data_IF_447458005504
#
_entry.id   IF_447458005504
#
_cell.length_a   1.000
_cell.length_b   1.000
_cell.length_c   1.000
_cell.angle_alpha   90.00
_cell.angle_beta   90.00
_cell.angle_gamma   90.00
#
_symmetry.space_group_name_H-M   'P 1'
#
loop_
_entity.id
_entity.type
_entity.pdbx_description
1 polymer ?
#
# COMPACT_ATOMS: atom_id res chain seq x y z
N UNK A 1 -2.80 40.54 -24.09
CA UNK A 1 -3.95 40.80 -23.13
C UNK A 1 -4.21 39.30 -23.10
N UNK A 2 -4.67 38.89 -24.46
CA UNK A 2 -4.99 37.30 -24.96
C UNK A 2 -4.35 36.40 -24.30
N UNK A 3 -3.00 36.30 -24.23
CA UNK A 3 -1.79 35.31 -23.60
C UNK A 3 -1.88 35.21 -22.03
N UNK A 4 -2.01 36.52 -21.51
CA UNK A 4 -2.24 36.66 -19.77
C UNK A 4 -3.36 35.62 -19.47
N UNK A 5 -4.23 35.90 -20.01
CA UNK A 5 -5.85 35.28 -19.70
C UNK A 5 -5.37 33.67 -19.28
N UNK A 6 -5.24 33.37 -20.77
CA UNK A 6 -4.50 31.91 -20.71
C UNK A 6 -3.63 31.50 -19.85
N UNK A 7 -2.74 32.13 -19.63
CA UNK A 7 -2.11 31.83 -18.42
C UNK A 7 -2.67 31.93 -16.72
N UNK A 8 -3.56 32.43 -17.14
CA UNK A 8 -4.35 32.64 -15.89
C UNK A 8 -5.03 31.74 -15.31
N UNK A 9 -5.97 31.23 -16.69
CA UNK A 9 -6.65 30.10 -16.62
C UNK A 9 -6.08 28.46 -16.32
N UNK A 10 -4.99 28.12 -16.70
CA UNK A 10 -3.52 27.47 -16.77
C UNK A 10 -3.09 27.03 -15.73
N UNK A 11 -3.03 28.48 -14.81
CA UNK A 11 -2.53 27.95 -13.46
C UNK A 11 -3.76 28.17 -12.58
N UNK A 12 -4.76 28.31 -12.59
CA UNK A 12 -5.93 27.86 -11.83
C UNK A 12 -6.29 26.94 -12.53
N UNK A 13 -6.54 26.06 -13.20
CA UNK A 13 -6.64 24.84 -13.79
C UNK A 13 -5.66 23.34 -12.72
N UNK A 14 -4.39 24.21 -12.56
CA UNK A 14 -3.20 23.39 -12.10
C UNK A 14 -3.12 23.11 -10.66
N UNK A 15 -3.80 24.34 -10.17
CA UNK A 15 -3.89 24.64 -8.46
C UNK A 15 -5.57 23.75 -8.15
N UNK A 16 -6.10 23.59 -8.81
CA UNK A 16 -7.43 23.05 -8.16
C UNK A 16 -7.66 21.64 -8.92
N UNK A 17 -6.87 21.15 -9.94
CA UNK A 17 -6.30 19.83 -10.53
C UNK A 17 -6.49 19.10 -9.09
N UNK A 18 -5.73 18.91 -8.38
CA UNK A 18 -5.40 17.83 -7.17
C UNK A 18 -6.40 17.94 -6.74
N UNK A 19 -7.30 18.73 -6.54
CA UNK A 19 -8.56 18.41 -5.21
C UNK A 19 -9.51 17.78 -5.87
N UNK A 20 -9.77 17.23 -7.67
CA UNK A 20 -10.30 16.22 -8.30
C UNK A 20 -9.87 15.17 -8.22
N UNK A 21 -8.59 14.72 -8.15
CA UNK A 21 -7.76 13.14 -8.48
C UNK A 21 -8.10 12.38 -7.07
N UNK A 22 -8.84 11.43 -7.25
CA UNK A 22 -8.42 10.34 -6.63
C UNK A 22 -7.77 9.53 -6.77
N UNK A 23 -6.41 9.40 -6.69
CA UNK A 23 -5.33 9.59 -7.38
C UNK A 23 -4.15 9.14 -6.10
N UNK A 24 -4.34 9.75 -4.87
CA UNK A 24 -3.10 9.30 -3.97
C UNK A 24 -3.05 8.54 -2.98
N UNK A 25 -2.50 7.14 -3.67
CA UNK A 25 -2.22 6.37 -2.91
C UNK A 25 -1.39 6.79 -1.70
N UNK A 26 -1.61 5.43 -0.79
CA UNK A 26 -1.01 6.26 0.40
C UNK A 26 0.12 5.83 -0.02
N UNK A 27 1.77 7.08 1.14
CA UNK A 27 2.72 6.88 1.19
C UNK A 27 2.92 5.56 1.90
N UNK A 28 3.54 4.34 1.44
CA UNK A 28 4.21 2.86 2.11
C UNK A 28 5.25 3.00 3.00
N UNK A 29 5.75 4.87 2.69
CA UNK A 29 7.43 4.48 3.17
C UNK A 29 8.01 3.68 3.25
N UNK A 30 8.65 3.28 4.45
CA UNK A 30 9.78 1.91 4.67
C UNK A 30 9.24 0.54 4.31
N UNK A 31 7.78 0.61 4.35
CA UNK A 31 7.22 -0.47 4.10
C UNK A 31 7.44 -1.32 2.30
N UNK A 32 7.28 -0.12 1.72
CA UNK A 32 7.15 -0.42 -0.02
C UNK A 32 8.26 -1.40 -0.48
N UNK A 33 9.55 -1.24 0.72
CA UNK A 33 10.59 -2.65 0.01
C UNK A 33 10.22 -4.03 0.01
N UNK A 34 8.97 -4.34 0.95
CA UNK A 34 8.43 -5.14 1.71
C UNK A 34 7.33 -5.67 0.42
N UNK A 35 7.85 -7.22 -0.21
CA UNK A 35 6.57 -8.12 -0.54
C UNK A 35 5.39 -8.53 0.54
N UNK A 36 6.27 -9.26 1.55
CA UNK A 36 5.42 -9.89 2.76
C UNK A 36 5.98 -9.04 4.38
N UNK A 37 5.16 -8.71 4.60
CA UNK A 37 5.26 -8.26 6.28
C UNK A 37 3.99 -8.37 7.57
N UNK A 38 4.43 -8.60 8.02
CA UNK A 38 3.70 -8.03 9.14
C UNK A 38 4.15 -7.52 10.11
N UNK A 39 3.92 -6.39 10.75
CA UNK A 39 4.19 -5.83 12.62
C UNK A 39 4.14 -6.53 13.65
N UNK A 40 3.37 -7.52 13.62
CA UNK A 40 3.57 -8.52 14.72
C UNK A 40 2.35 -9.54 14.46
N UNK A 41 3.48 -10.73 14.26
CA UNK A 41 2.55 -11.87 14.09
C UNK A 41 3.54 -12.84 13.67
N UNK A 42 3.70 -14.67 14.36
CA UNK A 42 4.70 -15.33 13.28
C UNK A 42 3.72 -15.68 11.71
N UNK A 43 4.74 -16.03 11.05
CA UNK A 43 4.58 -15.95 9.46
C UNK A 43 4.92 -17.17 9.18
N UNK A 44 4.45 -17.83 8.51
CA UNK A 44 4.98 -19.42 7.95
C UNK A 44 5.03 -19.74 6.45
N UNK A 45 5.67 -20.14 5.77
CA UNK A 45 5.40 -21.20 4.31
C UNK A 45 5.40 -22.47 4.49
N UNK A 46 4.17 -23.08 4.01
CA UNK A 46 4.58 -24.04 4.07
C UNK A 46 4.85 -24.96 2.50
N UNK A 47 4.56 -24.10 1.20
CA UNK A 47 4.67 -24.55 0.07
C UNK A 47 6.07 -24.61 -0.79
N UNK A 48 6.73 -25.89 -1.36
CA UNK A 48 8.08 -25.39 -1.91
C UNK A 48 7.70 -25.23 -3.11
N UNK A 49 6.84 -24.53 -3.72
CA UNK A 49 7.13 -23.96 -5.00
C UNK A 49 6.96 -21.99 -4.49
N UNK A 50 7.05 -21.84 -3.57
CA UNK A 50 6.44 -20.37 -3.19
C UNK A 50 7.87 -19.62 -2.99
N UNK A 51 7.92 -18.48 -4.25
CA UNK A 51 8.70 -17.29 -4.43
C UNK A 51 8.12 -15.96 -4.31
N UNK A 52 8.84 -15.49 -3.72
CA UNK A 52 8.59 -13.95 -3.32
C UNK A 52 9.99 -13.21 -3.51
N UNK A 53 9.24 -12.33 -4.82
CA UNK A 53 10.25 -11.05 -4.94
C UNK A 53 9.93 -9.72 -4.33
N UNK A 54 10.98 -9.17 -3.52
CA UNK A 54 11.10 -8.18 -2.74
C UNK A 54 11.44 -8.99 -1.11
N UNK A 55 11.21 -7.54 -0.53
CA UNK A 55 11.86 -8.28 1.16
C UNK A 55 10.39 -8.49 1.88
N UNK A 56 10.61 -9.57 2.95
CA UNK A 56 9.84 -10.32 3.55
C UNK A 56 10.04 -10.19 4.94
N UNK A 57 9.25 -9.93 6.31
CA UNK A 57 9.72 -9.61 7.41
C UNK A 57 8.43 -9.94 8.44
N UNK A 58 8.59 -9.83 9.69
CA UNK A 58 8.06 -9.45 10.99
C UNK A 58 8.86 -8.83 12.24
N UNK A 59 8.17 -7.81 12.69
CA UNK A 59 8.90 -7.18 13.46
C UNK A 59 8.84 -7.44 15.15
N UNK A 60 7.68 -8.82 15.23
CA UNK A 60 7.26 -9.19 16.57
C UNK A 60 7.12 -10.83 16.10
N UNK A 61 7.80 -12.11 16.43
CA UNK A 61 7.03 -13.01 15.98
C UNK A 61 8.48 -13.80 14.84
N UNK A 62 8.13 -15.23 14.82
CA UNK A 62 8.79 -15.84 13.86
C UNK A 62 8.55 -15.96 12.41
N UNK A 63 9.62 -15.95 11.92
CA UNK A 63 8.99 -15.91 10.39
C UNK A 63 9.81 -17.66 10.11
N UNK A 64 9.17 -18.55 9.31
CA UNK A 64 9.82 -19.96 8.85
C UNK A 64 9.10 -20.20 7.18
N UNK A 65 9.65 -20.97 7.00
CA UNK A 65 9.53 -21.74 6.05
C UNK A 65 10.31 -21.08 4.99
N UNK A 66 11.01 -20.45 4.91
CA UNK A 66 11.99 -20.34 3.43
C UNK A 66 13.55 -20.28 3.74
N UNK A 67 14.11 -21.40 3.47
CA UNK A 67 13.49 -22.48 3.10
C UNK A 67 12.48 -23.90 3.02
N UNK A 68 11.74 -24.34 2.55
CA UNK A 68 11.99 -24.49 1.01
C UNK A 68 11.08 -23.43 0.03
N UNK A 69 10.31 -22.34 0.93
CA UNK A 69 10.35 -21.02 -0.32
C UNK A 69 11.57 -20.38 -0.66
N UNK A 70 11.31 -19.94 -1.59
CA UNK A 70 12.53 -18.93 -2.39
C UNK A 70 12.02 -17.22 -2.56
N UNK A 71 13.40 -16.64 -1.56
CA UNK A 71 12.99 -15.42 -1.75
C UNK A 71 13.85 -14.11 -2.69
N UNK A 72 13.38 -13.68 -3.48
CA UNK A 72 14.36 -12.68 -4.26
C UNK A 72 15.19 -10.95 -3.25
N UNK A 73 15.37 -11.20 -2.46
CA UNK A 73 15.03 -9.94 -1.39
C UNK A 73 15.98 -10.79 -0.24
N UNK A 74 15.73 -10.12 1.02
CA UNK A 74 16.24 -9.79 1.86
C UNK A 74 14.90 -10.16 3.38
N UNK A 75 15.49 -11.36 4.05
CA UNK A 75 14.61 -11.49 5.37
C UNK A 75 15.07 -10.40 6.72
N UNK A 76 13.93 -10.26 7.55
CA UNK A 76 14.15 -9.16 8.70
C UNK A 76 13.08 -9.38 9.14
N UNK A 77 13.88 -9.77 10.19
CA UNK A 77 13.30 -10.40 11.83
C UNK A 77 13.36 -9.76 13.07
N UNK A 78 12.77 -8.60 13.49
CA UNK A 78 12.83 -8.18 14.89
C UNK A 78 14.02 -6.93 14.94
N UNK A 79 14.36 -6.67 13.39
CA UNK A 79 15.40 -5.73 13.17
C UNK A 79 15.19 -4.15 12.96
N UNK A 80 16.13 -3.75 12.85
CA UNK A 80 15.77 -1.89 12.38
C UNK A 80 14.67 -1.66 11.31
N UNK A 81 14.96 -2.60 9.89
CA UNK A 81 13.90 -2.02 8.77
C UNK A 81 13.15 -2.40 9.48
N UNK A 82 12.37 -3.77 9.68
CA UNK A 82 11.14 -4.35 9.93
C UNK A 82 10.63 -3.34 11.37
N UNK A 83 11.04 -2.92 12.17
CA UNK A 83 10.47 -1.62 13.15
C UNK A 83 10.19 -1.15 12.20
N UNK A 84 10.69 0.05 11.52
CA UNK A 84 10.75 1.09 10.68
C UNK A 84 9.46 0.90 9.60
N UNK A 85 9.73 -0.57 8.88
CA UNK A 85 8.22 -0.75 8.46
C UNK A 85 6.96 -1.34 9.22
N UNK A 86 6.73 -1.64 10.42
CA UNK A 86 5.92 -1.36 11.29
C UNK A 86 5.30 -0.56 11.59
N UNK A 87 6.29 0.78 11.56
CA UNK A 87 5.84 2.16 11.86
C UNK A 87 4.87 2.53 10.37
N UNK A 88 5.82 2.17 9.43
CA UNK A 88 5.24 2.96 8.16
C UNK A 88 4.16 2.32 7.44
N UNK A 89 3.60 0.93 8.08
CA UNK A 89 2.40 0.03 8.06
C UNK A 89 1.32 1.10 8.90
N UNK A 90 1.78 1.06 9.90
CA UNK A 90 0.38 1.99 10.84
C UNK A 90 -0.16 3.30 10.33
N UNK A 91 1.14 3.88 10.01
CA UNK A 91 0.95 5.56 9.18
C UNK A 91 0.13 5.13 8.02
N UNK A 92 0.67 4.31 6.74
CA UNK A 92 -0.18 3.68 5.69
C UNK A 92 -1.81 3.34 5.89
N UNK A 93 -2.01 2.67 7.16
CA UNK A 93 -3.46 2.21 7.58
C UNK A 93 -3.68 3.47 8.32
N UNK A 94 -3.55 4.14 9.21
CA UNK A 94 -4.21 5.16 9.57
C UNK A 94 -4.31 6.51 8.76
N UNK A 95 -3.68 6.71 8.00
CA UNK A 95 -4.11 7.41 6.84
C UNK A 95 -5.17 6.78 5.68
N UNK A 96 -5.53 6.08 5.66
CA UNK A 96 -6.36 5.11 4.76
C UNK A 96 -7.98 4.77 5.49
N UNK A 97 -7.94 4.57 6.37
CA UNK A 97 -8.79 4.22 7.19
C UNK A 97 -9.55 5.66 8.15
N UNK A 98 -9.04 6.86 7.54
CA UNK A 98 -9.68 8.22 7.85
C UNK A 98 -10.29 8.29 6.68
N UNK A 99 -10.15 7.73 5.57
CA UNK A 99 -10.63 8.12 4.16
C UNK A 99 -12.02 7.85 4.06
N UNK A 100 -13.22 8.44 3.68
CA UNK A 100 -14.12 8.30 3.45
C UNK A 100 -14.47 7.54 2.13
N UNK A 101 -15.29 6.56 1.69
CA UNK A 101 -15.43 6.07 0.95
C UNK A 101 -16.82 5.55 0.27
N UNK A 102 -17.16 5.13 -1.24
CA UNK A 102 -18.60 4.87 -1.48
C UNK A 102 -18.80 3.49 -1.06
N UNK A 103 -20.30 3.33 -0.69
CA UNK A 103 -20.15 1.46 0.04
C UNK A 103 -20.47 0.86 -1.25
N UNK A 104 -19.82 -0.57 -0.96
CA UNK A 104 -20.09 -1.37 -2.04
C UNK A 104 -21.80 -1.87 -1.90
N UNK A 105 -22.54 -1.54 -2.73
CA UNK A 105 -23.93 -1.87 -2.58
C UNK A 105 -24.05 -3.81 -2.19
N UNK A 106 -23.19 -4.68 -3.47
CA UNK A 106 -23.24 -5.95 -3.12
C UNK A 106 -21.69 -6.28 -2.55
N UNK A 107 -21.53 -7.35 -2.16
CA UNK A 107 -20.31 -7.88 -1.70
C UNK A 107 -19.44 -7.84 -2.71
N UNK A 108 -17.91 -7.58 -3.02
CA UNK A 108 -17.12 -8.17 -3.90
C UNK A 108 -17.25 -9.28 -5.00
N UNK A 109 -17.52 -8.92 -6.36
CA UNK A 109 -17.12 -10.16 -7.14
C UNK A 109 -18.24 -9.80 -8.26
N UNK A 110 -18.81 -11.26 -8.67
CA UNK A 110 -19.77 -11.28 -9.63
C UNK A 110 -20.13 -10.33 -10.92
N UNK A 111 -18.37 -10.04 -11.72
CA UNK A 111 -18.54 -9.34 -13.05
C UNK A 111 -18.48 -7.85 -12.64
N UNK A 112 -18.51 -7.33 -11.50
CA UNK A 112 -19.09 -5.59 -11.46
C UNK A 112 -17.78 -4.97 -11.46
N UNK A 113 -17.94 -3.85 -12.40
CA UNK A 113 -16.30 -2.96 -12.70
C UNK A 113 -16.53 -1.75 -11.34
N UNK A 114 -15.40 -1.67 -11.21
CA UNK A 114 -15.07 -0.79 -9.78
C UNK A 114 -14.59 0.60 -10.65
N UNK A 115 -14.86 1.74 -10.65
CA UNK A 115 -14.14 2.83 -11.26
C UNK A 115 -13.06 3.44 -9.92
N UNK A 116 -12.43 3.92 -10.47
CA UNK A 116 -11.08 4.72 -9.58
C UNK A 116 -11.61 5.64 -8.18
N UNK A 117 -11.66 4.97 -6.59
CA UNK A 117 -12.31 5.53 -5.94
C UNK A 117 -11.62 4.86 -4.36
N UNK A 118 -12.14 5.42 -3.54
CA UNK A 118 -12.26 4.37 -2.32
C UNK A 118 -13.70 4.32 -1.94
N UNK A 119 -13.56 2.87 -1.37
CA UNK A 119 -14.62 1.59 -1.47
C UNK A 119 -14.71 1.18 0.41
N UNK A 120 -15.77 1.07 0.62
CA UNK A 120 -16.34 0.68 2.01
C UNK A 120 -17.47 -0.38 1.81
N UNK A 121 -17.59 -1.60 3.00
CA UNK A 121 -18.42 -2.33 3.06
C UNK A 121 -19.52 -1.87 4.71
#
# INVERSE_FOLDING_TARGET
>A
MKSIIRLFITAIVLLVFPNINYGQAPDLGSASGFALFTASGAFTNTGIATSVAGDIGTNVGALTGFPPGIVIGQIHVADANSALAATAVDNAYTYLSGLGGADLEVGLGNGQILTPGIYST
#
